data_IF_297890613377
#
_entry.id   IF_297890613377
#
_cell.length_a   1.000
_cell.length_b   1.000
_cell.length_c   1.000
_cell.angle_alpha   90.00
_cell.angle_beta   90.00
_cell.angle_gamma   90.00
#
_symmetry.space_group_name_H-M   'P 1'
#
loop_
_entity.id
_entity.type
_entity.pdbx_description
1 polymer ?
#
# COMPACT_ATOMS: atom_id res chain seq x y z
N UNK A 1 1.88 -32.30 -13.21
CA UNK A 1 0.78 -31.05 -12.62
C UNK A 1 0.21 -30.42 -13.45
N UNK A 2 0.93 -29.81 -14.70
CA UNK A 2 0.14 -28.79 -15.50
C UNK A 2 -0.34 -29.55 -16.77
N UNK A 3 -0.08 -30.47 -16.88
CA UNK A 3 -0.34 -32.19 -17.68
C UNK A 3 -1.94 -32.00 -17.42
N UNK A 4 -2.43 -31.68 -16.23
CA UNK A 4 -3.90 -32.02 -15.56
C UNK A 4 -4.67 -30.68 -16.06
N UNK A 5 -4.06 -29.68 -16.46
CA UNK A 5 -4.62 -28.86 -16.96
C UNK A 5 -5.01 -28.58 -18.34
N UNK A 6 -4.08 -29.35 -19.59
CA UNK A 6 -4.13 -29.15 -21.06
C UNK A 6 -5.34 -28.97 -21.39
N UNK A 7 -6.48 -29.89 -21.03
CA UNK A 7 -7.48 -29.94 -21.50
C UNK A 7 -8.66 -29.05 -20.97
N UNK A 8 -8.51 -28.00 -20.33
CA UNK A 8 -9.05 -27.48 -20.17
C UNK A 8 -9.52 -25.75 -20.82
N UNK A 9 -10.99 -26.15 -21.26
CA UNK A 9 -10.98 -24.77 -22.40
C UNK A 9 -10.73 -23.41 -21.73
N UNK A 10 -10.31 -22.39 -22.67
CA UNK A 10 -10.56 -21.19 -22.50
C UNK A 10 -10.89 -20.20 -23.55
N UNK A 11 -11.09 -19.11 -23.39
CA UNK A 11 -11.88 -18.26 -24.48
C UNK A 11 -10.66 -18.14 -26.03
N UNK A 12 -9.65 -18.82 -25.46
CA UNK A 12 -8.66 -18.57 -26.70
C UNK A 12 -8.14 -20.03 -27.47
N UNK A 13 -9.20 -21.11 -27.25
CA UNK A 13 -8.28 -22.92 -27.27
C UNK A 13 -7.98 -23.58 -25.95
N UNK A 14 -7.39 -24.34 -25.76
CA UNK A 14 -7.12 -25.16 -24.83
C UNK A 14 -6.17 -24.79 -23.96
N UNK A 15 -6.03 -24.57 -22.58
CA UNK A 15 -4.96 -24.00 -21.56
C UNK A 15 -3.70 -24.58 -21.85
N UNK A 16 -3.73 -25.60 -22.81
CA UNK A 16 -2.42 -26.65 -23.79
C UNK A 16 -1.88 -25.90 -24.77
N UNK A 17 -2.69 -25.26 -25.49
CA UNK A 17 -2.59 -24.26 -26.67
C UNK A 17 -1.77 -23.28 -25.95
N UNK A 18 -2.37 -22.56 -24.77
CA UNK A 18 -1.85 -21.26 -24.09
C UNK A 18 -0.19 -21.68 -24.06
N UNK A 19 0.07 -22.76 -23.03
CA UNK A 19 1.18 -23.74 -22.71
C UNK A 19 1.94 -23.43 -23.46
N UNK A 20 1.86 -24.54 -24.60
CA UNK A 20 2.73 -24.22 -25.76
C UNK A 20 2.88 -23.48 -26.80
N UNK A 21 2.58 -22.38 -26.47
CA UNK A 21 2.44 -20.93 -27.34
C UNK A 21 3.26 -20.08 -26.52
N UNK A 22 3.41 -20.53 -24.71
CA UNK A 22 4.18 -19.30 -24.15
C UNK A 22 6.00 -20.26 -24.09
N UNK A 23 6.88 -18.86 -24.36
CA UNK A 23 8.26 -18.91 -24.39
C UNK A 23 8.82 -19.64 -23.20
N UNK A 24 9.78 -21.20 -22.82
CA UNK A 24 10.00 -21.52 -21.74
C UNK A 24 10.83 -20.53 -21.18
N UNK A 25 11.46 -19.86 -21.59
CA UNK A 25 12.22 -18.42 -21.34
C UNK A 25 11.45 -18.03 -20.37
N UNK A 26 10.27 -17.48 -20.41
CA UNK A 26 9.16 -16.74 -19.42
C UNK A 26 8.46 -17.01 -18.34
N UNK A 27 8.64 -18.41 -18.56
CA UNK A 27 7.92 -19.40 -17.84
C UNK A 27 8.61 -19.49 -16.17
N UNK A 28 8.42 -18.91 -15.14
CA UNK A 28 8.85 -18.71 -13.95
C UNK A 28 8.11 -19.70 -12.74
N UNK A 29 8.75 -20.48 -12.10
CA UNK A 29 8.29 -21.04 -11.05
C UNK A 29 8.49 -20.04 -9.70
N UNK A 30 7.85 -19.77 -9.05
CA UNK A 30 7.84 -18.67 -7.73
C UNK A 30 7.60 -19.66 -6.96
N UNK A 31 8.18 -19.51 -5.46
CA UNK A 31 7.70 -19.74 -4.46
C UNK A 31 7.46 -18.44 -3.43
N UNK A 32 6.01 -18.52 -3.20
CA UNK A 32 5.41 -17.68 -2.26
C UNK A 32 6.10 -17.60 -0.95
N UNK A 33 6.68 -16.56 -0.12
CA UNK A 33 6.79 -15.64 0.64
C UNK A 33 6.76 -14.54 1.29
N UNK A 34 5.84 -14.80 2.58
CA UNK A 34 5.14 -13.82 3.42
C UNK A 34 6.20 -13.27 4.06
N UNK A 35 6.37 -12.08 4.73
CA UNK A 35 7.09 -11.44 6.11
C UNK A 35 6.83 -9.86 6.34
N UNK A 36 6.35 -9.86 7.74
CA UNK A 36 6.37 -8.44 7.73
C UNK A 36 7.22 -8.06 8.99
N UNK A 37 8.57 -7.22 8.83
CA UNK A 37 9.58 -7.34 9.77
C UNK A 37 8.97 -5.94 10.85
N UNK A 38 9.27 -6.44 11.81
CA UNK A 38 9.08 -5.19 13.32
C UNK A 38 10.28 -4.07 12.62
N UNK A 39 11.45 -4.22 12.73
CA UNK A 39 12.29 -3.46 12.38
C UNK A 39 12.63 -3.09 11.76
N UNK A 40 12.52 -1.65 10.77
CA UNK A 40 12.37 -0.83 9.15
C UNK A 40 13.58 0.10 9.59
N UNK A 41 14.31 1.01 10.88
CA UNK A 41 15.21 1.41 10.67
C UNK A 41 16.14 1.32 11.63
N UNK A 42 17.54 1.79 10.84
CA UNK A 42 18.43 1.45 11.80
C UNK A 42 19.58 3.00 11.30
N UNK A 43 19.90 4.00 12.09
CA UNK A 43 20.46 5.29 11.81
C UNK A 43 19.91 6.48 10.74
N UNK A 44 20.53 6.25 9.82
CA UNK A 44 19.91 7.25 8.59
C UNK A 44 19.41 6.30 7.58
N UNK A 45 19.07 4.95 7.89
CA UNK A 45 18.48 3.71 6.93
C UNK A 45 17.21 3.50 6.97
N UNK A 46 16.41 3.40 6.20
CA UNK A 46 14.98 3.07 6.59
C UNK A 46 14.68 1.59 5.23
N UNK A 47 14.20 0.60 5.23
CA UNK A 47 13.79 -0.06 4.83
C UNK A 47 12.34 0.22 4.34
N UNK A 48 12.07 0.06 3.10
CA UNK A 48 10.65 0.34 2.49
C UNK A 48 9.95 -0.66 1.54
N UNK A 49 8.84 -1.01 0.65
CA UNK A 49 8.50 -2.31 0.41
C UNK A 49 8.38 -3.93 0.69
N UNK A 50 8.92 -4.42 -0.20
CA UNK A 50 9.14 -6.20 0.15
C UNK A 50 10.15 -6.09 0.93
N UNK A 51 10.84 -5.22 1.18
CA UNK A 51 12.30 -5.13 2.20
C UNK A 51 11.67 -5.19 4.21
N UNK A 52 10.74 -4.45 3.60
CA UNK A 52 10.17 -4.16 5.18
C UNK A 52 8.98 -5.08 5.66
N UNK A 53 8.14 -5.35 4.31
CA UNK A 53 7.05 -6.26 4.59
C UNK A 53 6.38 -6.54 3.08
N UNK A 54 6.60 -7.78 3.03
CA UNK A 54 6.76 -8.73 2.00
C UNK A 54 5.23 -9.40 1.83
N UNK A 55 4.34 -9.32 1.21
CA UNK A 55 2.98 -10.00 1.08
C UNK A 55 2.75 -10.78 0.12
N UNK A 56 1.67 -11.18 0.24
CA UNK A 56 1.77 -12.81 -0.77
C UNK A 56 0.88 -11.89 -1.78
N UNK A 57 1.47 -12.54 -3.31
CA UNK A 57 0.91 -11.71 -4.62
C UNK A 57 -0.26 -12.04 -4.70
N UNK A 58 -1.25 -13.21 -4.15
CA UNK A 58 -2.64 -12.78 -4.20
C UNK A 58 -3.49 -12.08 -3.88
N UNK A 59 -2.97 -10.71 -3.02
CA UNK A 59 -3.60 -9.56 -2.87
C UNK A 59 -3.05 -8.26 -3.99
N UNK A 60 -2.26 -8.28 -4.74
CA UNK A 60 -2.11 -7.47 -5.43
C UNK A 60 -1.02 -6.49 -5.06
N UNK A 61 -1.24 -6.31 -3.54
CA UNK A 61 -1.02 -4.93 -2.71
C UNK A 61 0.71 -4.43 -2.55
N UNK A 62 1.30 -5.34 -2.80
CA UNK A 62 3.08 -5.11 -2.60
C UNK A 62 3.59 -3.72 -3.51
N UNK A 63 3.23 -3.89 -4.74
CA UNK A 63 3.75 -2.85 -5.60
C UNK A 63 2.93 -1.93 -5.16
N UNK A 64 1.46 -1.22 -4.33
CA UNK A 64 0.55 -0.48 -4.90
C UNK A 64 1.37 0.16 -3.09
N UNK A 65 1.85 -0.61 -1.91
CA UNK A 65 2.00 -0.81 -0.76
C UNK A 65 3.72 -0.08 -0.69
N UNK A 66 4.69 -0.52 -1.82
CA UNK A 66 5.89 0.10 -1.81
C UNK A 66 5.55 1.81 -2.77
N UNK A 67 4.31 2.04 -3.28
CA UNK A 67 4.24 2.92 -3.92
C UNK A 67 3.99 4.41 -2.47
N UNK A 68 2.94 3.64 -1.86
CA UNK A 68 2.51 4.76 -0.21
C UNK A 68 4.16 4.52 0.61
N UNK A 69 4.77 3.83 0.75
CA UNK A 69 5.60 4.02 1.84
C UNK A 69 7.05 4.88 1.25
N UNK A 70 6.81 5.41 -0.10
CA UNK A 70 7.51 6.07 -1.07
C UNK A 70 7.69 7.48 -0.89
N UNK A 71 5.55 7.61 -0.84
CA UNK A 71 5.14 9.14 -0.55
C UNK A 71 5.22 9.39 0.83
N UNK A 72 4.82 8.63 1.85
CA UNK A 72 4.64 9.01 3.13
C UNK A 72 5.95 9.25 3.89
N UNK A 73 7.41 8.62 2.88
CA UNK A 73 9.02 8.75 3.54
C UNK A 73 9.00 9.86 2.97
N UNK A 74 8.92 10.26 1.85
CA UNK A 74 9.04 11.81 1.12
C UNK A 74 8.44 12.92 2.01
N UNK A 75 7.08 12.69 2.43
CA UNK A 75 6.54 13.98 3.39
C UNK A 75 7.16 13.83 4.40
N UNK A 76 7.71 12.72 5.51
CA UNK A 76 8.69 12.90 6.80
C UNK A 76 9.89 13.47 6.63
N UNK A 77 10.86 13.31 5.15
CA UNK A 77 11.88 14.00 4.74
C UNK A 77 11.80 15.18 4.31
N UNK A 78 11.07 16.03 3.79
CA UNK A 78 10.34 16.99 3.53
C UNK A 78 9.89 18.04 4.69
N UNK A 79 9.36 17.42 5.56
CA UNK A 79 9.39 18.33 6.64
C UNK A 79 10.64 18.37 7.55
N UNK A 80 11.85 17.71 7.19
CA UNK A 80 12.77 17.84 8.49
C UNK A 80 13.80 19.19 8.50
N UNK A 81 13.52 19.70 9.62
CA UNK A 81 14.31 21.49 9.62
C UNK A 81 14.56 21.47 11.38
N UNK A 82 15.84 21.47 12.22
CA UNK A 82 17.17 21.45 10.49
C UNK A 82 17.13 20.21 10.26
N UNK A 83 18.06 20.08 9.43
CA UNK A 83 18.70 18.76 9.04
C UNK A 83 20.00 17.96 9.73
N UNK A 84 19.49 17.82 11.14
CA UNK A 84 19.95 17.20 11.95
C UNK A 84 20.07 14.75 11.98
N UNK A 85 21.34 14.68 12.68
CA UNK A 85 20.98 12.97 12.71
C UNK A 85 19.68 12.22 13.59
N UNK A 86 19.52 13.47 14.61
CA UNK A 86 17.92 13.17 15.74
C UNK A 86 16.84 13.21 14.65
N UNK A 87 16.92 14.33 13.74
CA UNK A 87 15.64 15.00 13.36
C UNK A 87 15.57 13.83 12.47
N UNK A 88 16.19 13.66 11.42
CA UNK A 88 16.07 12.52 10.55
C UNK A 88 15.85 10.92 10.97
N UNK A 89 16.49 10.40 12.04
CA UNK A 89 16.17 9.16 13.38
C UNK A 89 14.88 9.53 12.95
N UNK A 90 14.20 10.42 14.39
CA UNK A 90 12.70 10.77 14.27
C UNK A 90 11.89 10.76 13.30
N UNK A 91 11.70 11.15 11.99
CA UNK A 91 11.09 11.10 11.04
C UNK A 91 10.96 9.99 10.21
N UNK A 92 11.80 9.55 10.17
CA UNK A 92 11.95 7.72 9.34
C UNK A 92 11.59 6.79 10.48
N UNK A 93 11.64 6.96 11.83
CA UNK A 93 10.59 6.65 12.84
C UNK A 93 9.38 6.62 12.78
N UNK A 94 9.00 7.73 12.89
CA UNK A 94 7.64 8.61 12.90
C UNK A 94 6.77 7.68 11.44
N UNK A 95 7.54 7.97 9.90
CA UNK A 95 7.12 7.05 8.56
C UNK A 95 6.75 5.69 9.23
N UNK A 96 7.89 4.29 10.18
CA UNK A 96 7.75 3.38 10.06
C UNK A 96 6.30 3.17 11.18
N UNK A 97 6.31 3.90 12.29
CA UNK A 97 5.29 4.12 13.32
C UNK A 97 3.62 4.49 12.29
N UNK A 98 3.67 5.12 11.73
CA UNK A 98 2.82 5.89 10.63
C UNK A 98 2.17 4.85 9.41
N UNK A 99 3.08 4.26 9.10
CA UNK A 99 3.08 3.51 7.81
C UNK A 99 3.21 1.36 8.53
N UNK A 100 3.45 1.17 9.73
CA UNK A 100 3.28 -0.17 10.43
C UNK A 100 2.09 -0.85 10.58
N UNK A 101 0.89 0.02 11.20
CA UNK A 101 0.07 -0.33 11.44
C UNK A 101 -0.99 -1.03 10.18
N UNK A 102 -1.02 0.20 9.40
CA UNK A 102 -1.81 0.13 7.98
C UNK A 102 -1.79 -1.30 7.35
N UNK A 103 0.04 -1.64 7.45
CA UNK A 103 0.08 -2.76 6.70
C UNK A 103 0.15 -3.88 7.44
N UNK A 104 0.42 -3.84 9.02
CA UNK A 104 -0.35 -4.56 10.01
C UNK A 104 -1.90 -5.05 9.83
N UNK A 105 -2.59 -4.13 9.73
CA UNK A 105 -3.80 -4.54 9.58
C UNK A 105 -4.22 -5.41 7.99
N UNK A 106 -3.19 -5.28 6.88
CA UNK A 106 -3.36 -5.69 5.73
C UNK A 106 -2.59 -7.11 5.23
N UNK A 107 -1.69 -6.91 6.29
CA UNK A 107 -1.07 -8.83 6.53
C UNK A 107 -1.58 -9.90 6.37
N UNK A 108 -2.87 -10.04 7.26
CA UNK A 108 -3.67 -11.17 7.67
C UNK A 108 -4.84 -11.60 6.08
N UNK A 109 -5.00 -10.34 5.61
CA UNK A 109 -5.64 -9.61 4.37
C UNK A 109 -5.13 -10.78 3.39
N UNK A 110 -3.83 -11.12 2.88
CA UNK A 110 -3.11 -11.61 1.89
C UNK A 110 -3.02 -13.21 1.97
N UNK A 111 -3.28 -13.40 3.05
CA UNK A 111 -3.41 -14.91 3.57
C UNK A 111 -4.79 -15.29 3.35
N UNK A 112 -5.97 -14.51 3.71
CA UNK A 112 -6.92 -15.27 3.52
C UNK A 112 -7.28 -14.91 2.26
N UNK A 113 -6.74 -14.48 1.48
CA UNK A 113 -6.70 -14.26 -0.04
C UNK A 113 -6.43 -15.07 -1.40
N UNK A 114 -4.91 -15.58 -0.53
CA UNK A 114 -3.84 -16.82 -0.75
C UNK A 114 -5.06 -18.58 -0.42
N UNK A 115 -5.68 -18.28 0.41
CA UNK A 115 -6.39 -19.31 1.11
C UNK A 115 -7.50 -19.61 -0.19
N UNK A 116 -8.24 -18.23 -0.75
CA UNK A 116 -9.36 -18.27 -1.43
C UNK A 116 -9.19 -18.62 -2.97
N UNK A 117 -7.76 -18.10 -3.23
CA UNK A 117 -6.99 -18.03 -4.63
C UNK A 117 -6.55 -19.98 -4.65
N UNK A 118 -5.61 -20.03 -3.85
CA UNK A 118 -4.94 -21.11 -4.10
C UNK A 118 -5.03 -22.32 -3.39
N UNK A 119 -5.94 -21.98 -2.11
CA UNK A 119 -6.71 -23.10 -1.09
C UNK A 119 -6.57 -24.14 -1.75
N UNK A 120 -6.54 -25.66 -0.88
CA UNK A 120 -6.39 -26.98 -1.29
C UNK A 120 -7.08 -27.57 -0.75
N UNK A 121 -7.51 -27.29 0.50
CA UNK A 121 -7.74 -27.58 2.02
C UNK A 121 -9.60 -27.81 1.53
N UNK A 122 -10.30 -29.00 2.01
CA UNK A 122 -11.52 -29.23 2.42
C UNK A 122 -12.21 -27.66 3.08
N UNK A 123 -11.89 -27.57 3.87
CA UNK A 123 -12.60 -26.04 4.90
C UNK A 123 -12.40 -25.02 3.87
N UNK A 124 -11.31 -24.32 3.14
CA UNK A 124 -10.49 -23.91 2.19
C UNK A 124 -11.15 -24.02 1.31
N UNK A 125 -12.31 -24.73 0.63
CA UNK A 125 -12.87 -24.89 -0.88
C UNK A 125 -14.39 -24.69 -0.41
N UNK A 126 -14.87 -24.92 1.18
CA UNK A 126 -16.35 -24.90 1.84
C UNK A 126 -16.45 -22.93 2.08
N UNK A 127 -15.21 -22.77 2.68
CA UNK A 127 -14.86 -21.27 2.80
C UNK A 127 -14.95 -20.32 1.45
N UNK A 128 -14.41 -21.23 0.37
CA UNK A 128 -14.46 -20.36 -1.24
C UNK A 128 -15.85 -20.36 -1.58
N UNK A 129 -16.18 -21.62 -1.43
CA UNK A 129 -18.02 -21.52 -2.10
C UNK A 129 -19.05 -20.01 -1.19
N UNK A 130 -18.73 -19.99 0.27
CA UNK A 130 -19.51 -19.19 0.76
C UNK A 130 -19.32 -17.87 0.61
N UNK A 131 -17.88 -17.87 0.20
CA UNK A 131 -17.77 -16.21 0.07
C UNK A 131 -18.09 -15.56 -0.98
N UNK A 132 -17.83 -17.00 -2.25
CA UNK A 132 -18.27 -16.57 -3.57
C UNK A 132 -19.58 -16.47 -4.10
N UNK A 133 -20.51 -17.22 -3.05
CA UNK A 133 -21.40 -17.41 -3.45
C UNK A 133 -22.83 -16.85 -2.48
N UNK A 134 -22.35 -16.53 -1.11
CA UNK A 134 -23.05 -16.00 -0.18
C UNK A 134 -23.08 -14.75 0.09
N UNK A 135 -21.90 -14.15 0.44
CA UNK A 135 -21.44 -12.84 0.58
C UNK A 135 -21.92 -11.53 0.67
N UNK A 136 -22.31 -11.19 1.54
CA UNK A 136 -23.93 -9.50 0.96
C UNK A 136 -22.60 -8.58 -0.06
N UNK A 137 -23.42 -7.97 -0.95
CA UNK A 137 -22.18 -7.24 -1.61
C UNK A 137 -21.60 -6.32 -0.91
N UNK A 138 -22.33 -5.80 0.11
CA UNK A 138 -22.37 -4.53 1.12
C UNK A 138 -21.16 -4.97 2.26
N UNK A 139 -21.18 -6.12 2.63
CA UNK A 139 -19.69 -6.50 3.04
C UNK A 139 -18.39 -6.42 2.05
N UNK A 140 -18.37 -6.97 1.33
CA UNK A 140 -17.79 -6.54 0.17
C UNK A 140 -17.14 -5.26 -0.41
N UNK A 141 -17.89 -4.15 -0.59
CA UNK A 141 -18.27 -2.79 -0.82
C UNK A 141 -17.59 -2.20 0.54
N UNK A 142 -17.81 -2.70 1.28
CA UNK A 142 -17.20 -2.02 3.44
C UNK A 142 -15.42 -2.18 2.81
N UNK A 143 -15.26 -3.32 2.43
CA UNK A 143 -14.02 -4.15 2.05
C UNK A 143 -12.83 -3.21 1.74
N UNK A 144 -13.91 -3.00 0.45
CA UNK A 144 -13.21 -2.36 -1.11
C UNK A 144 -13.05 -0.57 -0.74
N UNK A 145 -14.14 -0.56 0.44
CA UNK A 145 -13.90 1.34 0.66
C UNK A 145 -12.91 1.42 1.88
N UNK A 146 -12.70 0.30 2.79
CA UNK A 146 -11.41 0.61 3.83
C UNK A 146 -10.11 0.46 3.06
N UNK A 147 -10.03 -0.46 2.17
CA UNK A 147 -8.74 -0.59 1.37
C UNK A 147 -8.35 0.87 0.55
N UNK A 148 -9.53 1.31 -0.36
CA UNK A 148 -8.63 2.29 -0.93
C UNK A 148 -8.89 4.01 -0.69
N UNK A 149 -9.44 4.08 0.88
CA UNK A 149 -9.55 4.96 2.06
C UNK A 149 -8.11 5.51 2.54
N UNK A 150 -7.07 4.53 2.23
CA UNK A 150 -5.48 4.82 2.69
C UNK A 150 -5.31 4.93 1.09
N UNK A 151 -5.00 6.44 0.73
CA UNK A 151 -4.04 6.86 -0.55
C UNK A 151 -3.02 8.10 -0.02
N UNK A 152 -2.26 7.89 0.50
CA UNK A 152 -1.24 8.67 0.68
C UNK A 152 -0.76 9.53 -0.24
N UNK A 153 -0.44 11.04 -0.43
CA UNK A 153 -0.17 12.01 -1.21
C UNK A 153 0.85 12.75 -0.75
N UNK A 154 1.87 13.33 -1.63
CA UNK A 154 2.78 14.38 -1.11
C UNK A 154 2.25 15.32 -0.64
N UNK A 155 2.51 15.87 0.56
CA UNK A 155 1.73 16.88 1.04
C UNK A 155 2.31 18.14 1.40
N UNK A 156 3.78 17.94 0.49
CA UNK A 156 4.30 19.59 -0.04
C UNK A 156 3.91 19.95 -1.76
N UNK A 157 3.24 18.89 -2.28
CA UNK A 157 2.95 18.97 -3.73
C UNK A 157 1.04 19.54 -4.00
N UNK A 158 0.96 20.05 -4.43
CA UNK A 158 -0.90 20.10 -5.17
C UNK A 158 -1.54 18.98 -5.03
N UNK A 159 -2.68 18.83 -4.31
CA UNK A 159 -3.32 18.02 -3.99
C UNK A 159 -3.77 17.53 -5.49
N UNK A 160 -3.87 15.99 -5.85
CA UNK A 160 -4.87 15.44 -6.99
C UNK A 160 -5.99 16.06 -6.79
N UNK A 161 -6.77 16.28 -7.37
CA UNK A 161 -8.03 16.74 -7.72
C UNK A 161 -8.71 15.02 -6.78
N UNK A 162 -10.46 15.40 -6.41
CA UNK A 162 -11.01 14.50 -6.59
C UNK A 162 -11.82 13.91 -7.53
N UNK A 163 -11.24 12.95 -8.17
CA UNK A 163 -12.04 11.90 -9.54
C UNK A 163 -13.51 11.06 -8.75
N UNK A 164 -12.95 10.37 -7.89
CA UNK A 164 -14.18 9.45 -7.44
C UNK A 164 -14.65 9.78 -6.21
N UNK A 165 -16.15 9.05 -6.52
CA UNK A 165 -17.20 9.41 -5.40
C UNK A 165 -16.59 8.65 -4.14
N UNK A 166 -16.18 7.36 -3.55
CA UNK A 166 -15.25 7.28 -2.45
C UNK A 166 -14.63 8.34 -1.59
N UNK A 167 -15.48 7.88 -0.70
CA UNK A 167 -14.31 8.99 0.66
C UNK A 167 -12.90 8.60 1.14
N UNK A 168 -11.75 9.57 1.22
CA UNK A 168 -10.56 9.28 1.26
C UNK A 168 -9.98 9.91 2.58
N UNK A 169 -8.97 9.52 3.42
CA UNK A 169 -8.97 9.75 4.60
C UNK A 169 -8.13 11.18 4.08
N UNK A 170 -8.38 12.43 4.94
CA UNK A 170 -8.08 13.74 4.39
C UNK A 170 -6.33 13.66 4.75
N UNK A 171 -5.70 13.69 4.09
CA UNK A 171 -4.40 14.47 3.70
C UNK A 171 -3.82 15.44 4.73
N UNK A 172 -3.33 15.51 5.42
CA UNK A 172 -2.75 16.41 6.27
C UNK A 172 -1.62 17.35 5.76
N UNK A 173 -1.59 18.60 5.96
CA UNK A 173 -0.80 19.82 5.30
C UNK A 173 0.96 19.28 5.72
N UNK A 174 2.13 19.78 5.22
CA UNK A 174 3.21 19.38 5.62
C UNK A 174 3.45 20.59 6.71
N UNK A 175 4.07 19.98 7.60
CA UNK A 175 4.03 20.74 9.37
C UNK A 175 4.78 21.94 8.79
N UNK A 176 6.20 21.66 7.87
CA UNK A 176 7.08 22.66 7.40
C UNK A 176 6.30 23.80 6.63
N UNK A 177 5.23 23.49 5.59
CA UNK A 177 4.59 24.61 4.72
C UNK A 177 3.49 25.21 5.45
N UNK A 178 3.11 24.71 7.02
CA UNK A 178 1.99 25.40 7.86
C UNK A 178 2.76 26.12 8.77
N UNK A 179 3.75 25.94 9.13
CA UNK A 179 4.80 26.79 10.57
C UNK A 179 4.87 27.94 9.28
N UNK A 180 5.55 27.41 8.32
CA UNK A 180 6.29 28.96 6.97
C UNK A 180 4.86 29.77 6.81
N UNK A 181 3.54 29.02 6.39
CA UNK A 181 2.67 30.15 6.20
C UNK A 181 2.25 31.01 7.96
N UNK A 182 2.59 30.58 8.59
CA UNK A 182 1.81 31.24 9.91
C UNK A 182 2.90 32.48 10.05
N UNK A 183 4.44 32.08 10.01
CA UNK A 183 5.19 33.11 10.00
C UNK A 183 5.21 34.19 9.12
N UNK A 184 4.58 34.01 7.73
CA UNK A 184 4.47 35.02 6.63
C UNK A 184 3.13 35.56 7.23
N UNK A 185 2.01 34.76 7.91
CA UNK A 185 0.88 35.80 8.20
C UNK A 185 1.24 36.28 9.72
N UNK A 186 2.22 36.03 10.41
CA UNK A 186 2.55 36.92 11.42
C UNK A 186 3.54 38.43 10.79
N UNK A 187 4.16 38.15 10.28
CA UNK A 187 4.61 38.90 9.58
C UNK A 187 3.96 40.26 8.67
N UNK A 188 3.15 39.33 8.12
CA UNK A 188 2.26 40.42 7.07
C UNK A 188 1.35 41.38 8.16
N UNK A 189 0.96 40.74 9.53
CA UNK A 189 0.40 41.41 9.98
C UNK A 189 1.02 42.50 11.30
N UNK A 190 2.60 42.06 11.03
CA UNK A 190 2.85 43.06 12.04
C UNK A 190 3.42 44.06 10.80
N UNK A 191 3.46 43.92 9.76
CA UNK A 191 3.82 44.90 8.77
C UNK A 191 2.26 46.19 8.48
N UNK A 192 1.41 45.75 8.50
CA UNK A 192 0.30 46.14 8.47
C UNK A 192 0.01 47.22 9.80
N UNK A 193 0.32 46.37 10.77
CA UNK A 193 0.31 47.53 12.21
C UNK A 193 1.13 48.42 12.14
N UNK A 194 2.39 48.51 11.38
CA UNK A 194 3.17 49.10 11.42
C UNK A 194 2.65 50.36 10.11
N UNK A 195 1.80 50.35 9.52
CA UNK A 195 1.60 51.33 8.31
C UNK A 195 0.11 52.01 8.82
N UNK A 196 -0.01 51.92 10.09
CA UNK A 196 -0.82 52.75 10.62
C UNK A 196 -0.31 53.40 11.51
#
# INVERSE_FOLDING_TARGET
MLDLLRDCKTPYGTMGDLFDATPIERISKVYYEDMLFETWTHGRTILIGDAAHKLLPSSGAGAVNAMQDAVLLANHLYDIKPTSYENIKLALNAYKEERFDAIKDQYPQSYMSAKLTYGHKLSERILRHIIFNWMPKSVLQRQLLKDSAYRPQANFLPLAPKRGTIEIIPQQPSKRMQKEEEEAKKHAAAAAATAL
#
